data_IF_742935323741
#
_entry.id   IF_742935323741
#
_cell.length_a   1.000
_cell.length_b   1.000
_cell.length_c   1.000
_cell.angle_alpha   90.00
_cell.angle_beta   90.00
_cell.angle_gamma   90.00
#
_symmetry.space_group_name_H-M   'P 1'
#
loop_
_entity.id
_entity.type
_entity.pdbx_description
1 polymer ?
#
# COMPACT_ATOMS: atom_id res chain seq x y z
N UNK A 1 -10.08 6.55 -3.10
CA UNK A 1 -11.19 5.77 -4.04
C UNK A 1 -10.34 4.21 -4.02
N UNK A 2 -9.69 3.82 -3.19
CA UNK A 2 -8.79 2.57 -3.32
C UNK A 2 -9.67 1.26 -3.78
N UNK A 3 -11.02 1.19 -3.94
CA UNK A 3 -11.47 0.37 -4.81
C UNK A 3 -11.24 0.27 -6.01
N UNK A 4 -11.20 1.58 -7.00
CA UNK A 4 -10.92 1.52 -8.28
C UNK A 4 -9.54 1.96 -9.08
N UNK A 5 -8.91 2.64 -7.98
CA UNK A 5 -7.47 3.32 -8.38
C UNK A 5 -6.89 1.83 -8.42
N UNK A 6 -6.70 0.77 -7.67
CA UNK A 6 -5.51 -0.17 -7.13
C UNK A 6 -5.86 -1.21 -9.01
N UNK A 7 -6.99 -1.54 -8.80
CA UNK A 7 -7.33 -2.27 -10.29
C UNK A 7 -6.67 -1.65 -11.78
N UNK A 8 -7.42 -0.52 -11.76
CA UNK A 8 -7.03 0.43 -12.75
C UNK A 8 -5.27 0.33 -12.66
N UNK A 9 -4.50 0.73 -11.77
CA UNK A 9 -3.05 1.12 -11.62
C UNK A 9 -2.84 -0.56 -11.66
N UNK A 10 -3.35 -1.62 -11.78
CA UNK A 10 -2.96 -2.93 -11.83
C UNK A 10 -2.85 -3.19 -13.39
N UNK A 11 -4.37 -2.67 -13.77
CA UNK A 11 -4.14 -2.91 -15.38
C UNK A 11 -3.23 -2.18 -16.29
N UNK A 12 -2.81 -0.85 -15.70
CA UNK A 12 -1.49 0.03 -15.90
C UNK A 12 -0.24 -0.85 -16.30
N UNK A 13 -0.03 -1.19 -14.87
CA UNK A 13 1.04 -1.81 -14.51
C UNK A 13 1.58 -3.29 -15.32
N UNK A 14 0.17 -4.37 -15.78
CA UNK A 14 0.55 -5.37 -17.08
C UNK A 14 0.79 -4.54 -18.03
N UNK A 15 0.01 -3.47 -18.35
CA UNK A 15 0.25 -3.03 -20.23
C UNK A 15 1.61 -2.33 -20.09
N UNK A 16 2.08 -1.81 -19.45
CA UNK A 16 2.92 -0.10 -19.50
C UNK A 16 4.25 -1.04 -18.70
N UNK A 17 4.40 -1.99 -17.72
CA UNK A 17 5.34 -2.26 -17.21
C UNK A 17 5.35 -1.93 -15.66
N UNK A 18 6.11 -2.02 -14.84
CA UNK A 18 6.10 -1.49 -13.32
C UNK A 18 7.04 -0.14 -13.02
N UNK A 19 7.44 0.78 -14.34
CA UNK A 19 8.41 1.89 -14.13
C UNK A 19 7.38 2.47 -15.53
N UNK A 20 6.77 3.58 -15.64
CA UNK A 20 6.37 4.34 -16.74
C UNK A 20 7.61 5.65 -17.04
N UNK A 21 8.25 6.02 -18.24
CA UNK A 21 8.86 6.81 -18.24
C UNK A 21 8.38 7.54 -18.87
N UNK A 22 9.04 9.37 -18.66
CA UNK A 22 8.49 10.42 -19.05
C UNK A 22 8.40 10.54 -20.48
N UNK A 23 9.72 9.76 -21.26
CA UNK A 23 9.34 9.91 -23.35
C UNK A 23 8.53 9.23 -23.62
N UNK A 24 7.36 8.09 -22.66
CA UNK A 24 6.20 7.07 -22.89
C UNK A 24 5.06 7.76 -23.45
N UNK A 25 4.77 9.44 -23.00
CA UNK A 25 3.95 10.33 -23.19
C UNK A 25 3.23 10.40 -24.23
N UNK A 26 3.40 9.81 -25.30
CA UNK A 26 2.15 9.00 -26.45
C UNK A 26 1.07 8.41 -25.74
N UNK A 27 1.81 7.46 -24.61
CA UNK A 27 0.86 6.03 -24.41
C UNK A 27 0.14 6.30 -23.26
N UNK A 28 0.35 7.49 -22.63
CA UNK A 28 -0.27 8.26 -21.51
C UNK A 28 -1.57 9.05 -22.24
N UNK A 29 -1.09 9.65 -23.30
CA UNK A 29 -2.38 10.39 -23.99
C UNK A 29 -3.11 10.03 -24.70
N UNK A 30 -2.66 8.62 -25.20
CA UNK A 30 -3.74 7.59 -26.21
C UNK A 30 -4.51 7.24 -24.80
N UNK A 31 -4.31 6.97 -24.13
CA UNK A 31 -5.27 6.12 -22.57
C UNK A 31 -6.04 7.08 -22.24
N UNK A 32 -5.47 7.84 -22.24
CA UNK A 32 -6.20 9.43 -21.58
C UNK A 32 -7.39 9.87 -22.20
N UNK A 33 -7.26 10.03 -23.96
CA UNK A 33 -8.24 10.05 -24.47
C UNK A 33 -9.31 9.15 -24.77
N UNK A 34 -9.23 7.79 -24.97
CA UNK A 34 -9.27 6.49 -24.61
C UNK A 34 -10.75 6.65 -23.44
N UNK A 35 -10.54 7.16 -22.34
CA UNK A 35 -11.38 7.22 -21.40
C UNK A 35 -11.87 8.45 -21.82
N UNK A 36 -11.59 9.79 -21.61
CA UNK A 36 -12.21 10.43 -22.14
C UNK A 36 -13.44 10.54 -23.11
N UNK A 37 -13.08 10.15 -24.01
CA UNK A 37 -13.99 8.80 -25.44
C UNK A 37 -15.26 8.25 -24.52
N UNK A 38 -14.87 7.22 -23.91
CA UNK A 38 -16.08 6.66 -23.73
C UNK A 38 -16.39 7.00 -22.33
N UNK A 39 -16.24 8.19 -21.70
CA UNK A 39 -16.82 8.95 -20.82
C UNK A 39 -17.92 9.81 -21.26
N UNK A 40 -17.43 10.54 -22.31
CA UNK A 40 -18.28 11.88 -23.29
C UNK A 40 -18.61 10.65 -23.57
N UNK A 41 -18.93 9.26 -24.81
CA UNK A 41 -20.32 8.90 -24.87
C UNK A 41 -21.25 8.46 -23.92
N UNK A 42 -21.01 8.34 -22.97
CA UNK A 42 -21.63 7.61 -22.08
C UNK A 42 -23.09 9.26 -21.52
N UNK A 43 -22.28 10.03 -21.20
CA UNK A 43 -22.85 11.52 -20.82
C UNK A 43 -23.56 12.10 -21.65
N UNK A 44 -23.02 11.99 -23.25
CA UNK A 44 -23.90 12.42 -24.25
C UNK A 44 -25.39 12.03 -24.09
N UNK A 45 -25.48 10.61 -23.93
CA UNK A 45 -27.15 9.85 -23.72
C UNK A 45 -27.96 10.31 -23.03
N UNK A 46 -27.62 11.42 -21.77
CA UNK A 46 -27.85 12.02 -20.55
C UNK A 46 -28.15 13.26 -21.21
N UNK A 47 -30.29 13.77 -21.46
CA UNK A 47 -30.87 14.46 -22.01
C UNK A 47 -30.61 15.48 -20.93
N UNK A 48 -30.40 15.57 -19.40
CA UNK A 48 -30.87 16.48 -18.84
C UNK A 48 -29.15 17.28 -18.66
N UNK A 49 -28.07 16.54 -18.67
CA UNK A 49 -26.54 17.17 -18.54
C UNK A 49 -26.62 17.71 -20.39
N UNK A 50 -27.06 17.08 -21.22
CA UNK A 50 -26.89 17.81 -22.58
C UNK A 50 -27.67 19.01 -22.74
N UNK A 51 -28.83 19.53 -21.96
CA UNK A 51 -29.91 20.59 -21.94
C UNK A 51 -28.69 21.71 -20.73
N UNK A 52 -28.15 21.37 -19.83
CA UNK A 52 -27.24 21.95 -18.90
C UNK A 52 -26.08 22.30 -19.92
N UNK A 53 -25.45 22.37 -20.80
CA UNK A 53 -24.10 22.46 -21.97
C UNK A 53 -22.73 21.40 -21.59
N UNK A 54 -23.88 20.20 -20.57
CA UNK A 54 -22.63 19.27 -20.46
C UNK A 54 -22.44 18.08 -21.63
N UNK A 55 -21.63 18.27 -22.24
CA UNK A 55 -21.69 17.35 -23.43
C UNK A 55 -20.49 16.28 -23.30
N UNK A 56 -19.13 16.52 -23.14
CA UNK A 56 -17.62 16.07 -22.76
C UNK A 56 -17.19 15.98 -21.61
N UNK A 57 -16.40 15.65 -21.22
CA UNK A 57 -15.09 15.35 -19.63
C UNK A 57 -15.05 16.79 -19.53
N UNK A 58 -14.50 16.96 -20.39
CA UNK A 58 -13.46 18.72 -20.21
C UNK A 58 -14.75 19.28 -19.23
N UNK A 59 -15.75 19.84 -19.22
CA UNK A 59 -16.96 20.83 -19.43
C UNK A 59 -17.40 19.61 -18.12
N UNK A 60 -17.76 18.22 -18.01
CA UNK A 60 -18.29 18.20 -16.94
C UNK A 60 -16.89 17.98 -15.40
N UNK A 61 -16.43 17.87 -15.86
CA UNK A 61 -14.74 17.89 -14.82
C UNK A 61 -14.76 18.99 -14.23
N UNK A 62 -14.82 20.46 -14.90
CA UNK A 62 -14.62 21.73 -14.63
C UNK A 62 -15.84 22.09 -13.85
N UNK A 63 -16.59 21.58 -14.41
CA UNK A 63 -17.71 22.39 -13.91
C UNK A 63 -18.01 21.03 -11.75
N UNK A 64 -17.51 19.67 -11.68
CA UNK A 64 -17.35 19.06 -10.91
C UNK A 64 -16.46 20.04 -9.50
N UNK A 65 -15.46 20.16 -10.31
CA UNK A 65 -14.34 20.98 -9.57
C UNK A 65 -14.67 22.41 -9.46
N UNK A 66 -15.64 22.84 -10.04
CA UNK A 66 -16.23 24.73 -10.13
C UNK A 66 -17.38 24.45 -8.87
N UNK A 67 -17.97 23.31 -8.51
CA UNK A 67 -19.24 23.36 -7.34
C UNK A 67 -18.38 22.54 -6.22
N UNK A 68 -17.55 22.15 -6.13
CA UNK A 68 -16.80 21.43 -4.92
C UNK A 68 -15.71 22.60 -4.75
N UNK A 69 -15.46 23.47 -5.30
CA UNK A 69 -15.02 24.63 -4.33
C UNK A 69 -15.43 25.69 -3.98
N UNK A 70 -16.91 25.65 -3.97
CA UNK A 70 -17.44 26.91 -3.66
C UNK A 70 -18.26 26.18 -2.30
N UNK A 71 -18.07 27.05 -1.24
CA UNK A 71 -18.76 27.02 0.38
C UNK A 71 -20.21 27.00 0.27
N UNK A 72 -21.07 27.72 -0.51
CA UNK A 72 -22.07 27.57 -0.86
C UNK A 72 -22.66 27.87 -2.18
N UNK A 73 -23.59 26.98 -1.76
CA UNK A 73 -24.27 26.59 -3.13
C UNK A 73 -25.78 26.72 -3.49
N UNK A 74 -26.20 27.37 -4.65
CA UNK A 74 -27.95 27.56 -4.85
C UNK A 74 -28.34 26.74 -4.94
N UNK A 75 -29.84 26.97 -5.09
CA UNK A 75 -30.87 25.70 -5.14
C UNK A 75 -30.66 25.05 -6.45
N UNK A 76 -30.13 25.38 -7.64
CA UNK A 76 -29.94 25.49 -8.74
C UNK A 76 -28.82 24.36 -8.76
N UNK A 77 -27.85 24.99 -7.95
CA UNK A 77 -26.08 24.59 -7.84
C UNK A 77 -26.17 23.00 -7.40
N UNK A 78 -27.20 22.98 -6.27
CA UNK A 78 -27.01 21.99 -5.33
C UNK A 78 -27.92 20.39 -6.30
N UNK A 79 -28.69 20.72 -6.75
CA UNK A 79 -29.26 20.14 -8.21
C UNK A 79 -28.16 19.22 -8.90
N UNK A 80 -27.72 20.20 -9.18
CA UNK A 80 -26.64 19.92 -10.40
C UNK A 80 -25.61 19.11 -9.72
N UNK A 81 -25.03 19.41 -8.78
CA UNK A 81 -23.66 18.73 -8.22
C UNK A 81 -24.65 17.25 -7.68
N UNK A 82 -25.72 17.14 -7.04
CA UNK A 82 -26.58 15.97 -6.83
C UNK A 82 -26.33 14.84 -7.98
N UNK A 83 -26.32 15.51 -9.34
CA UNK A 83 -26.34 14.98 -11.01
C UNK A 83 -24.96 14.40 -10.80
N UNK A 84 -23.86 15.48 -11.00
CA UNK A 84 -22.68 15.25 -11.06
C UNK A 84 -22.08 14.23 -10.58
N UNK A 85 -22.44 14.07 -8.65
CA UNK A 85 -22.33 12.80 -7.76
C UNK A 85 -22.38 11.84 -8.06
N UNK A 86 -23.60 11.64 -8.92
CA UNK A 86 -24.35 10.40 -9.01
C UNK A 86 -23.13 9.97 -10.28
N UNK A 87 -23.12 10.49 -11.34
CA UNK A 87 -22.32 10.58 -11.90
C UNK A 87 -20.52 9.52 -11.72
N UNK A 88 -19.79 10.48 -10.63
CA UNK A 88 -18.81 10.02 -10.21
C UNK A 88 -18.89 9.47 -9.12
N UNK A 89 -19.84 8.69 -7.83
CA UNK A 89 -20.09 7.70 -7.28
C UNK A 89 -20.97 6.93 -7.64
N UNK A 90 -21.65 6.73 -8.10
CA UNK A 90 -23.27 5.87 -7.85
C UNK A 90 -23.93 5.08 -8.93
N UNK A 91 -23.01 5.75 -9.79
CA UNK A 91 -22.95 4.96 -11.27
C UNK A 91 -21.82 4.07 -12.09
N UNK A 92 -21.64 3.04 -11.37
CA UNK A 92 -20.30 1.98 -11.79
C UNK A 92 -19.97 1.52 -12.79
N UNK A 93 -20.83 2.38 -13.88
CA UNK A 93 -19.98 2.73 -15.28
C UNK A 93 -19.11 3.86 -15.70
N UNK A 94 -19.87 4.95 -15.07
CA UNK A 94 -19.40 6.17 -15.15
C UNK A 94 -18.38 6.37 -14.19
N UNK A 95 -18.66 5.65 -12.85
CA UNK A 95 -17.76 6.54 -11.79
C UNK A 95 -16.15 5.20 -11.98
N UNK A 96 -16.41 4.49 -12.31
CA UNK A 96 -14.81 3.84 -12.68
C UNK A 96 -14.10 3.96 -13.59
N UNK A 97 -14.91 4.78 -14.58
CA UNK A 97 -13.85 5.54 -15.89
C UNK A 97 -13.52 6.56 -15.17
N UNK A 98 -14.40 7.57 -14.74
CA UNK A 98 -14.07 9.13 -13.58
C UNK A 98 -12.75 8.73 -13.26
N UNK A 99 -12.80 7.69 -12.37
CA UNK A 99 -11.68 7.77 -10.92
C UNK A 99 -10.61 6.99 -12.20
N UNK A 100 -10.88 6.07 -13.22
CA UNK A 100 -9.82 5.66 -13.18
C UNK A 100 -8.76 7.02 -14.59
N UNK A 101 -9.82 8.04 -14.82
CA UNK A 101 -9.07 8.98 -15.93
C UNK A 101 -8.35 9.85 -14.33
N UNK A 102 -9.01 10.36 -13.26
CA UNK A 102 -8.70 10.61 -11.84
C UNK A 102 -7.02 10.08 -12.06
N UNK A 103 -6.90 9.09 -11.54
CA UNK A 103 -5.64 8.04 -11.27
C UNK A 103 -4.86 8.09 -12.08
N UNK A 104 -5.08 8.75 -13.05
CA UNK A 104 -4.05 8.45 -14.63
C UNK A 104 -3.07 9.69 -14.52
N UNK A 105 -4.86 10.85 -14.09
CA UNK A 105 -4.15 12.42 -14.19
C UNK A 105 -3.18 12.57 -13.12
N UNK A 106 -3.14 11.77 -11.73
CA UNK A 106 -2.93 11.93 -10.44
C UNK A 106 -1.08 11.36 -10.46
N UNK A 107 -1.29 10.24 -11.52
CA UNK A 107 0.26 9.87 -12.07
C UNK A 107 0.94 10.64 -12.71
N UNK A 108 0.46 11.24 -13.48
CA UNK A 108 0.96 12.44 -13.90
C UNK A 108 1.40 13.88 -13.10
N UNK A 109 0.29 14.05 -12.72
CA UNK A 109 0.46 15.24 -11.50
C UNK A 109 1.68 14.49 -10.22
N UNK A 110 1.84 13.58 -10.36
CA UNK A 110 3.24 13.17 -8.84
C UNK A 110 4.39 13.24 -9.71
N UNK A 111 4.37 12.80 -11.44
CA UNK A 111 5.44 13.69 -12.15
C UNK A 111 5.93 14.95 -11.73
N UNK A 112 5.01 15.38 -11.32
CA UNK A 112 5.44 16.83 -11.73
C UNK A 112 5.18 17.60 -9.91
N UNK A 113 5.11 17.24 -8.93
CA UNK A 113 4.93 17.04 -7.86
C UNK A 113 6.89 17.06 -7.15
N UNK A 114 6.43 17.45 -5.93
CA UNK A 114 7.86 17.89 -5.20
C UNK A 114 8.45 16.21 -4.66
N UNK A 115 7.82 15.05 -4.94
CA UNK A 115 7.62 13.60 -4.52
C UNK A 115 8.32 13.12 -6.21
N UNK A 116 7.66 13.67 -7.17
CA UNK A 116 8.30 13.06 -8.54
C UNK A 116 9.50 13.83 -9.22
N UNK A 117 10.18 14.71 -8.67
CA UNK A 117 10.64 16.01 -8.92
C UNK A 117 11.31 15.97 -9.72
N UNK A 118 10.64 17.02 -11.34
CA UNK A 118 11.50 17.28 -11.96
C UNK A 118 12.88 18.00 -12.01
N UNK A 119 13.62 18.40 -12.61
CA UNK A 119 15.10 19.10 -12.21
C UNK A 119 14.71 20.83 -12.00
N UNK A 120 13.61 21.25 -12.85
CA UNK A 120 13.48 22.29 -12.35
C UNK A 120 12.76 22.66 -11.07
N UNK A 121 11.39 21.73 -11.08
CA UNK A 121 11.13 21.56 -9.18
C UNK A 121 12.13 21.45 -8.29
N UNK A 122 13.13 20.80 -7.89
CA UNK A 122 13.98 20.54 -7.47
C UNK A 122 14.95 21.70 -7.01
N UNK A 123 15.12 22.57 -7.82
CA UNK A 123 15.62 23.97 -8.06
C UNK A 123 15.50 24.71 -7.19
N UNK A 124 14.00 25.13 -7.62
CA UNK A 124 12.68 25.92 -7.25
C UNK A 124 13.10 25.35 -5.54
N UNK A 125 12.19 24.04 -4.91
CA UNK A 125 12.38 23.64 -3.57
C UNK A 125 13.62 23.82 -3.01
N UNK A 126 14.57 23.80 -3.65
CA UNK A 126 15.69 23.92 -2.69
C UNK A 126 16.13 24.92 -2.69
N UNK A 127 16.01 26.70 -3.57
CA UNK A 127 16.03 27.80 -3.44
C UNK A 127 15.27 28.04 -1.98
N UNK A 128 13.83 27.66 -2.22
CA UNK A 128 13.46 27.72 -1.46
C UNK A 128 13.24 27.46 0.25
N UNK A 129 14.07 27.22 0.60
CA UNK A 129 14.70 26.17 2.08
C UNK A 129 13.93 25.21 2.15
N UNK A 130 13.53 24.06 1.70
CA UNK A 130 12.18 23.06 1.94
C UNK A 130 13.29 22.16 2.13
N UNK A 131 14.55 22.24 1.78
CA UNK A 131 15.14 20.68 2.42
C UNK A 131 16.21 21.11 2.91
N UNK A 132 16.03 21.88 4.33
CA UNK A 132 16.85 22.32 5.07
C UNK A 132 16.64 21.19 6.72
N UNK A 133 16.08 19.70 5.65
CA UNK A 133 16.24 18.43 6.87
C UNK A 133 17.42 17.63 6.41
N UNK A 134 17.60 16.82 7.44
CA UNK A 134 18.99 15.63 7.15
C UNK A 134 19.66 15.52 5.89
N UNK A 135 20.84 15.55 6.22
CA UNK A 135 21.65 15.32 4.22
C UNK A 135 21.39 14.00 4.11
N UNK A 136 20.93 12.76 4.54
CA UNK A 136 20.71 12.14 3.74
C UNK A 136 18.94 12.49 3.19
N UNK A 137 17.84 12.75 3.47
CA UNK A 137 16.53 13.77 3.20
C UNK A 137 17.31 13.96 1.52
N UNK A 138 18.18 15.01 1.42
CA UNK A 138 19.12 15.67 0.59
C UNK A 138 19.02 14.94 -0.76
N UNK A 139 20.26 14.15 -0.36
CA UNK A 139 20.60 12.51 -1.00
C UNK A 139 19.95 11.73 -1.43
N UNK A 140 18.87 11.70 -1.17
CA UNK A 140 17.31 10.63 -1.57
C UNK A 140 16.84 11.80 -2.84
N UNK A 141 16.35 12.86 -2.01
CA UNK A 141 15.31 13.62 -3.11
C UNK A 141 16.60 13.65 -4.53
N UNK A 142 17.77 14.02 -4.77
CA UNK A 142 18.81 14.23 -5.51
C UNK A 142 18.94 13.11 -6.16
N UNK A 143 18.72 11.76 -5.62
CA UNK A 143 18.31 10.39 -6.38
C UNK A 143 17.43 10.15 -7.21
N UNK A 144 16.23 10.64 -6.47
CA UNK A 144 14.73 10.44 -7.11
C UNK A 144 15.25 11.30 -8.68
N UNK A 145 15.43 12.96 -8.51
CA UNK A 145 15.32 13.84 -9.55
C UNK A 145 15.73 13.40 -10.34
N UNK A 146 17.04 12.43 -10.30
CA UNK A 146 17.95 11.51 -12.02
C UNK A 146 16.85 10.69 -12.58
N UNK A 147 16.18 9.95 -11.94
CA UNK A 147 15.44 8.80 -12.51
C UNK A 147 14.48 9.84 -13.68
N UNK A 148 14.51 9.12 -15.20
CA UNK A 148 13.67 9.21 -15.80
C UNK A 148 12.12 8.41 -15.95
N UNK A 149 11.93 7.98 -15.22
CA UNK A 149 10.93 6.90 -14.91
C UNK A 149 10.11 7.04 -13.18
N UNK A 150 8.78 6.60 -13.36
CA UNK A 150 7.58 6.61 -12.20
C UNK A 150 7.65 5.11 -12.10
N UNK A 151 7.85 4.81 -10.50
CA UNK A 151 6.89 3.12 -10.22
C UNK A 151 5.83 3.62 -10.40
N UNK A 152 5.10 2.47 -10.76
CA UNK A 152 3.38 2.57 -10.85
C UNK A 152 2.79 1.64 -10.04
N UNK A 153 2.63 2.17 -8.67
CA UNK A 153 2.47 1.68 -7.67
C UNK A 153 1.43 2.87 -6.30
N UNK A 154 0.10 2.18 -6.53
CA UNK A 154 -0.60 2.78 -5.90
C UNK A 154 -0.17 2.77 -4.47
N UNK A 155 -0.24 3.80 -3.62
CA UNK A 155 -0.09 4.00 -1.98
C UNK A 155 -1.02 2.86 -1.15
N UNK A 156 -2.18 3.04 -1.75
CA UNK A 156 -2.99 2.29 -1.25
C UNK A 156 -2.48 1.22 -0.95
N UNK A 157 -2.10 0.02 -1.67
CA UNK A 157 -1.00 -1.00 -2.26
C UNK A 157 -0.34 -1.39 -0.41
N UNK A 158 0.27 -0.47 0.04
CA UNK A 158 1.13 -0.43 0.70
C UNK A 158 0.41 0.09 2.47
N UNK A 159 -0.94 0.49 1.83
CA UNK A 159 -1.68 0.53 3.62
C UNK A 159 -2.29 -0.94 3.87
N UNK A 160 -3.10 -1.61 2.94
CA UNK A 160 -3.58 -2.70 2.58
C UNK A 160 -2.49 -3.68 3.40
N UNK A 161 -1.33 -3.75 2.88
CA UNK A 161 0.04 -4.53 3.19
C UNK A 161 -0.01 -4.54 4.91
N UNK A 162 0.31 -3.19 5.35
CA UNK A 162 0.39 -2.94 6.78
C UNK A 162 -0.07 -3.14 7.84
N UNK A 163 -2.23 -2.73 7.00
CA UNK A 163 -2.99 -3.48 8.20
C UNK A 163 -3.06 -4.76 8.25
N UNK A 164 -2.95 -5.18 7.04
CA UNK A 164 -3.13 -7.20 6.71
C UNK A 164 -1.56 -7.64 7.53
N UNK A 165 -0.58 -6.69 7.36
CA UNK A 165 0.76 -7.13 8.44
C UNK A 165 0.71 -7.43 9.52
N UNK A 166 -0.36 -6.48 10.24
CA UNK A 166 -0.50 -6.06 11.81
C UNK A 166 -1.14 -7.68 12.57
N UNK A 167 -2.49 -7.55 11.19
CA UNK A 167 -3.74 -8.58 12.17
C UNK A 167 -2.67 -10.05 11.64
N UNK A 168 -2.26 -10.64 10.98
CA UNK A 168 -1.35 -11.59 10.77
C UNK A 168 0.02 -12.07 11.67
N UNK A 169 0.39 -10.54 12.09
CA UNK A 169 1.54 -10.08 13.22
C UNK A 169 0.25 -11.14 14.60
N UNK A 170 -0.97 -10.17 14.79
CA UNK A 170 -1.46 -10.66 15.76
C UNK A 170 -1.61 -12.06 15.54
N UNK A 171 -2.23 -12.89 14.68
CA UNK A 171 -2.69 -14.36 14.58
C UNK A 171 -1.48 -15.01 15.09
N UNK A 172 -0.41 -15.05 14.33
CA UNK A 172 0.65 -15.38 14.29
C UNK A 172 0.79 -15.62 16.23
N UNK A 173 0.78 -14.42 16.76
CA UNK A 173 1.48 -14.13 18.32
C UNK A 173 0.31 -15.45 19.02
N UNK A 174 -1.25 -14.98 18.78
CA UNK A 174 -2.31 -15.63 19.39
C UNK A 174 -1.96 -17.64 19.67
N UNK A 175 -1.83 -17.83 17.93
CA UNK A 175 -0.88 -19.07 18.12
C UNK A 175 -0.20 -20.00 18.20
N UNK A 176 0.75 -18.66 19.10
CA UNK A 176 2.12 -19.20 19.63
C UNK A 176 1.59 -19.63 21.14
N UNK A 177 1.12 -17.98 21.67
CA UNK A 177 0.52 -18.14 23.14
C UNK A 177 -0.18 -19.36 23.28
N UNK A 178 -1.36 -19.40 22.42
CA UNK A 178 -2.03 -21.12 22.42
C UNK A 178 -1.01 -22.17 22.50
N UNK A 179 -0.19 -22.39 21.77
CA UNK A 179 1.05 -23.92 21.61
C UNK A 179 1.50 -23.66 23.11
N UNK A 180 2.47 -22.26 23.39
CA UNK A 180 3.38 -22.39 24.26
C UNK A 180 2.97 -22.40 26.11
N UNK A 181 1.91 -21.49 26.22
CA UNK A 181 1.12 -21.57 27.62
C UNK A 181 1.05 -23.01 27.78
N UNK A 182 -0.44 -23.63 28.00
CA UNK A 182 -0.64 -24.67 28.11
C UNK A 182 0.79 -25.87 28.52
N UNK A 183 1.70 -25.99 27.31
CA UNK A 183 2.87 -26.34 28.17
C UNK A 183 3.70 -26.23 28.79
N UNK A 184 3.76 -24.58 29.09
CA UNK A 184 4.74 -24.36 29.97
C UNK A 184 4.28 -24.64 31.58
N UNK A 185 2.47 -24.39 31.31
CA UNK A 185 1.36 -24.70 32.75
C UNK A 185 1.83 -25.94 32.87
N UNK A 186 1.72 -27.13 31.60
CA UNK A 186 1.84 -28.01 32.65
C UNK A 186 3.41 -28.61 33.16
N UNK A 187 4.18 -28.25 32.76
CA UNK A 187 5.60 -28.42 33.43
C UNK A 187 5.50 -27.51 34.47
N UNK A 188 4.86 -26.49 34.96
CA UNK A 188 4.87 -25.97 36.19
C UNK A 188 3.99 -26.47 37.21
N UNK A 189 3.07 -27.26 37.02
CA UNK A 189 1.59 -28.12 37.96
C UNK A 189 2.75 -29.53 37.76
N UNK A 190 3.57 -30.29 37.34
CA UNK A 190 4.34 -31.18 37.36
C UNK A 190 5.74 -31.17 38.15
N UNK A 191 5.95 -29.91 38.75
CA UNK A 191 7.43 -29.28 39.32
C UNK A 191 8.63 -30.02 38.48
N UNK A 192 8.39 -30.20 37.45
CA UNK A 192 9.32 -30.13 36.46
C UNK A 192 10.78 -28.91 36.37
N UNK A 193 10.36 -28.08 36.37
CA UNK A 193 10.79 -26.74 36.58
C UNK A 193 12.06 -26.75 37.29
N UNK A 194 11.91 -26.74 38.43
CA UNK A 194 13.13 -27.24 39.47
C UNK A 194 14.31 -28.25 38.91
N UNK A 195 13.98 -29.35 38.96
CA UNK A 195 14.76 -30.41 38.33
C UNK A 195 15.20 -30.19 36.86
N UNK A 196 14.88 -29.38 36.20
CA UNK A 196 15.44 -29.08 34.49
C UNK A 196 16.46 -28.03 34.96
N UNK A 197 16.10 -26.98 36.30
CA UNK A 197 17.41 -26.13 36.14
C UNK A 197 18.52 -26.84 37.01
N UNK A 198 18.43 -27.29 37.53
CA UNK A 198 18.67 -28.26 38.42
C UNK A 198 20.63 -28.82 38.07
N UNK A 199 20.06 -29.59 37.06
CA UNK A 199 20.38 -31.11 36.81
C UNK A 199 21.59 -30.34 35.28
N UNK A 200 22.14 -30.94 34.92
CA UNK A 200 23.05 -30.94 33.45
C UNK A 200 22.36 -31.45 32.42
N UNK A 201 21.64 -32.15 32.24
CA UNK A 201 20.78 -32.23 31.38
C UNK A 201 19.68 -32.34 31.14
N UNK A 202 19.17 -31.44 32.64
CA UNK A 202 18.02 -30.82 32.31
C UNK A 202 18.07 -29.43 31.70
N UNK A 203 19.12 -29.09 32.03
CA UNK A 203 19.60 -27.68 31.22
C UNK A 203 19.36 -27.57 29.51
N UNK A 204 19.85 -29.59 29.48
CA UNK A 204 20.14 -29.67 27.91
C UNK A 204 18.86 -29.93 26.98
N UNK A 205 17.79 -30.85 27.97
CA UNK A 205 16.18 -30.65 27.72
C UNK A 205 15.57 -29.83 27.08
N UNK A 206 16.26 -28.39 28.59
CA UNK A 206 15.33 -27.06 28.09
C UNK A 206 15.89 -26.51 26.56
N UNK A 207 17.71 -26.34 26.48
CA UNK A 207 17.22 -25.68 25.55
C UNK A 207 16.82 -26.15 24.09
N UNK A 208 16.74 -27.99 23.88
CA UNK A 208 15.79 -28.50 22.76
C UNK A 208 14.65 -28.09 22.93
N UNK A 209 14.00 -27.70 23.61
CA UNK A 209 12.68 -27.72 24.14
C UNK A 209 12.60 -26.01 23.48
N UNK A 210 13.27 -25.38 24.15
CA UNK A 210 13.32 -23.60 23.04
C UNK A 210 13.57 -24.01 21.99
N UNK A 211 14.66 -24.89 21.11
CA UNK A 211 14.61 -24.74 20.04
C UNK A 211 13.48 -25.51 19.29
N UNK A 212 12.61 -26.36 19.46
CA UNK A 212 11.46 -26.65 19.08
C UNK A 212 10.28 -26.10 19.60
N UNK A 213 10.02 -25.32 20.51
CA UNK A 213 8.91 -24.56 20.31
C UNK A 213 9.19 -23.28 19.59
N UNK A 214 10.33 -22.63 19.24
CA UNK A 214 10.94 -21.79 18.18
C UNK A 214 10.80 -22.36 16.42
N UNK A 215 11.35 -23.65 16.31
CA UNK A 215 10.78 -23.98 15.53
C UNK A 215 9.59 -24.51 14.63
N UNK A 216 8.62 -24.87 15.53
CA UNK A 216 6.89 -25.06 15.85
C UNK A 216 6.58 -23.26 15.16
N UNK A 217 6.94 -22.22 15.84
CA UNK A 217 6.23 -21.38 15.87
C UNK A 217 6.88 -20.42 14.29
N UNK A 218 7.87 -20.37 13.93
CA UNK A 218 8.25 -20.32 12.51
C UNK A 218 7.64 -21.20 11.56
N UNK A 219 7.31 -22.58 11.70
CA UNK A 219 6.67 -22.87 10.90
C UNK A 219 4.81 -22.57 10.91
N UNK A 220 4.53 -22.43 11.62
CA UNK A 220 3.04 -22.10 11.78
C UNK A 220 3.07 -20.51 11.20
N UNK A 221 4.03 -19.30 11.65
CA UNK A 221 4.11 -18.30 10.77
C UNK A 221 4.79 -18.47 9.45
N UNK A 222 5.67 -19.33 8.78
CA UNK A 222 5.66 -19.51 7.67
C UNK A 222 4.33 -19.94 6.60
N UNK A 223 3.55 -20.65 7.29
CA UNK A 223 2.41 -21.16 6.86
C UNK A 223 1.35 -20.56 6.83
N UNK A 224 1.03 -19.31 7.34
CA UNK A 224 0.28 -18.23 7.67
C UNK A 224 0.55 -17.55 6.89
N UNK A 225 1.87 -16.82 6.54
CA UNK A 225 2.69 -16.16 5.39
C UNK A 225 2.24 -16.69 3.87
N UNK A 226 2.63 -17.51 3.62
CA UNK A 226 2.07 -18.55 2.54
C UNK A 226 0.59 -18.34 1.95
N UNK A 227 -0.25 -18.31 3.32
CA UNK A 227 -1.31 -18.58 2.63
C UNK A 227 -2.23 -16.79 2.57
N UNK A 228 -1.58 -16.22 3.68
CA UNK A 228 -1.81 -14.80 2.97
C UNK A 228 -1.07 -14.20 1.12
N UNK A 229 0.20 -14.33 0.95
CA UNK A 229 0.67 -14.41 0.03
C UNK A 229 -0.14 -15.35 -1.31
N UNK A 230 -0.85 -16.63 -1.01
CA UNK A 230 -2.26 -16.91 -2.02
C UNK A 230 -3.15 -16.03 -2.13
N UNK A 231 -3.68 -15.49 -0.97
CA UNK A 231 -4.65 -14.65 -1.07
C UNK A 231 -4.53 -13.22 -2.02
N UNK A 232 -3.11 -12.78 -1.56
CA UNK A 232 -2.53 -11.86 -2.31
C UNK A 232 -2.50 -11.87 -3.96
N UNK A 233 -2.18 -13.02 -4.27
CA UNK A 233 -1.87 -13.08 -5.72
C UNK A 233 -3.52 -13.39 -5.76
N UNK A 234 -4.27 -13.80 -5.38
CA UNK A 234 -5.52 -14.09 -6.07
C UNK A 234 -6.50 -12.81 -6.07
N UNK A 235 -5.82 -12.14 -4.95
CA UNK A 235 -6.80 -10.25 -5.49
C UNK A 235 -6.12 -9.82 -6.60
N UNK A 236 -4.94 -10.53 -7.29
CA UNK A 236 -4.48 -9.79 -8.07
C UNK A 236 -3.40 -8.59 -7.79
N UNK A 237 -2.80 -8.55 -6.88
CA UNK A 237 -2.14 -7.81 -5.70
C UNK A 237 -0.63 -8.23 -6.58
N UNK A 238 -0.06 -8.85 -6.57
CA UNK A 238 1.07 -9.72 -7.30
C UNK A 238 1.66 -8.91 -8.58
N UNK A 239 0.94 -8.13 -9.04
CA UNK A 239 1.63 -7.25 -9.92
C UNK A 239 2.06 -6.25 -9.91
N UNK A 240 2.41 -5.50 -8.27
CA UNK A 240 3.20 -4.73 -7.96
C UNK A 240 4.53 -5.33 -7.47
N UNK A 241 4.58 -6.56 -7.49
CA UNK A 241 5.78 -7.31 -7.04
C UNK A 241 7.03 -6.53 -7.37
N UNK A 242 7.34 -5.82 -8.50
CA UNK A 242 8.29 -5.54 -9.34
C UNK A 242 8.25 -4.12 -9.00
N UNK A 243 7.21 -3.35 -8.33
CA UNK A 243 6.97 -2.37 -8.76
C UNK A 243 8.37 -1.84 -7.35
N UNK A 244 9.08 0.17 -7.54
CA UNK A 244 9.59 0.16 -6.58
C UNK A 244 9.17 0.85 -5.87
N UNK A 245 8.94 0.99 -4.46
CA UNK A 245 8.28 1.51 -3.56
C UNK A 245 8.32 3.17 -3.15
N UNK A 246 9.69 3.87 -4.06
CA UNK A 246 9.65 5.08 -4.18
C UNK A 246 8.51 6.01 -4.60
N UNK A 247 7.78 5.25 -5.58
CA UNK A 247 6.43 5.84 -5.92
C UNK A 247 5.58 6.88 -5.02
N UNK A 248 6.01 6.04 -3.77
CA UNK A 248 4.78 6.13 -2.91
C UNK A 248 5.47 8.11 -2.00
N UNK A 249 4.21 9.01 -2.48
CA UNK A 249 4.84 9.90 -0.97
C UNK A 249 5.36 9.67 0.37
N UNK A 250 4.46 9.30 0.71
CA UNK A 250 4.62 8.67 2.41
C UNK A 250 5.70 8.08 2.76
N UNK A 251 6.51 7.01 1.75
CA UNK A 251 7.54 6.37 1.81
C UNK A 251 8.81 6.94 2.40
N UNK A 252 9.50 6.10 3.55
CA UNK A 252 10.93 6.67 3.93
C UNK A 252 11.92 6.11 2.96
N UNK A 253 12.76 7.29 2.87
CA UNK A 253 13.70 7.48 1.91
C UNK A 253 14.76 5.86 1.72
N UNK A 254 14.82 5.76 3.19
CA UNK A 254 15.84 4.27 2.83
C UNK A 254 15.23 2.92 2.28
N UNK A 255 14.05 3.16 1.78
CA UNK A 255 13.26 1.84 1.09
C UNK A 255 12.98 2.34 -0.47
N UNK A 256 13.67 3.01 -0.72
CA UNK A 256 13.22 3.82 -2.45
C UNK A 256 13.45 2.68 -3.22
N UNK A 257 14.95 2.09 -3.39
CA UNK A 257 15.17 1.00 -4.59
C UNK A 257 14.55 0.07 -4.16
N UNK A 258 13.72 -0.28 -2.70
CA UNK A 258 13.63 -2.08 -2.87
C UNK A 258 11.85 -2.35 -3.63
N UNK A 259 12.02 -2.80 -4.17
CA UNK A 259 10.93 -3.72 -4.70
C UNK A 259 9.76 -3.87 -3.74
N UNK A 260 8.17 -3.88 -4.21
CA UNK A 260 7.32 -4.31 -3.48
C UNK A 260 7.49 -5.41 -2.72
N UNK A 261 7.45 -6.54 -3.54
CA UNK A 261 7.90 -7.93 -2.72
C UNK A 261 9.34 -8.18 -2.31
N UNK A 262 10.10 -7.09 -1.99
CA UNK A 262 11.22 -7.27 -1.51
C UNK A 262 10.79 -6.52 -0.07
N UNK A 263 9.67 -5.71 0.26
CA UNK A 263 9.79 -4.62 0.91
C UNK A 263 8.91 -5.65 1.91
N UNK A 264 7.83 -6.42 0.96
CA UNK A 264 6.54 -7.28 1.58
C UNK A 264 7.72 -8.66 2.82
N UNK A 265 8.64 -8.77 1.82
CA UNK A 265 9.37 -10.31 2.54
C UNK A 265 10.20 -9.79 3.69
N UNK A 266 10.82 -8.51 3.74
CA UNK A 266 11.49 -8.03 4.96
C UNK A 266 10.55 -7.68 6.01
N UNK A 267 9.17 -7.45 5.74
CA UNK A 267 8.35 -6.72 6.95
C UNK A 267 7.99 -8.18 7.39
N UNK A 268 7.89 -9.42 7.08
CA UNK A 268 7.32 -10.66 7.24
C UNK A 268 8.17 -11.60 8.08
N UNK A 269 9.62 -11.33 7.58
CA UNK A 269 10.88 -11.92 8.23
C UNK A 269 10.85 -10.80 9.57
N UNK A 270 10.76 -9.72 9.18
CA UNK A 270 10.67 -9.15 10.68
C UNK A 270 9.50 -9.11 11.71
N UNK A 271 8.13 -9.90 11.36
CA UNK A 271 7.37 -10.26 12.17
C UNK A 271 7.78 -11.99 12.53
N UNK A 272 8.70 -12.34 11.80
CA UNK A 272 9.00 -14.08 12.74
C UNK A 272 9.79 -13.94 13.44
N UNK A 273 11.09 -12.82 12.98
CA UNK A 273 11.85 -12.84 14.10
C UNK A 273 11.42 -12.22 15.45
N UNK A 274 10.24 -10.94 15.21
CA UNK A 274 9.49 -10.47 16.63
C UNK A 274 8.83 -11.64 17.38
N UNK A 275 8.35 -12.84 16.13
CA UNK A 275 7.78 -13.94 17.08
C UNK A 275 8.59 -14.95 18.01
N UNK A 276 9.52 -14.79 17.20
CA UNK A 276 10.66 -15.85 17.90
C UNK A 276 10.97 -15.25 19.38
N UNK A 277 11.44 -14.15 19.34
CA UNK A 277 11.95 -13.35 20.19
C UNK A 277 11.11 -13.00 21.38
N UNK A 278 9.54 -12.83 21.01
CA UNK A 278 8.46 -12.86 21.75
C UNK A 278 8.28 -14.68 22.79
N UNK A 279 8.69 -15.87 21.94
CA UNK A 279 9.25 -16.76 22.70
C UNK A 279 10.26 -16.65 23.63
N UNK A 280 11.38 -16.61 23.65
CA UNK A 280 12.30 -16.07 24.63
C UNK A 280 12.07 -15.42 25.84
N UNK A 281 11.07 -14.03 25.72
CA UNK A 281 10.67 -13.68 26.58
C UNK A 281 9.91 -13.93 27.29
N UNK A 282 8.51 -14.61 27.10
CA UNK A 282 7.72 -15.43 27.66
C UNK A 282 8.32 -16.94 28.25
N UNK A 283 9.20 -17.25 28.31
CA UNK A 283 9.86 -18.73 28.50
C UNK A 283 11.00 -18.02 29.56
N UNK A 284 11.23 -16.84 29.50
CA UNK A 284 12.03 -16.52 30.42
C UNK A 284 11.24 -15.66 31.62
N UNK A 285 10.07 -15.15 30.95
CA UNK A 285 9.06 -14.74 32.34
C UNK A 285 8.54 -16.00 32.98
N UNK A 286 7.72 -16.67 32.01
CA UNK A 286 6.99 -17.99 32.44
C UNK A 286 8.32 -18.65 33.89
N UNK A 287 9.40 -18.51 34.25
CA UNK A 287 10.61 -19.06 35.21
C UNK A 287 10.80 -18.47 35.96
N UNK A 288 10.76 -16.77 36.26
CA UNK A 288 10.93 -16.40 37.21
C UNK A 288 9.81 -16.05 37.87
N UNK A 289 8.36 -16.13 37.55
CA UNK A 289 7.54 -15.66 38.88
C UNK A 289 7.45 -17.34 38.93
#
# INVERSE_FOLDING_TARGET
NTKYDIPFTAELVKEWGPKWKVKDEKQYQEKHQELEKDFTKIIKQDQELSKRGIVDYEIFNKKYEELGQKTALSKQEKELDKILENYVFYNDKTSKIFLDIQALEHIREFQGSEYGVSDKKYKELKADGFFDGTKLYQKAIEKRVKRDYISLVHEGVFYILQEDMVTIGGLIMICFFALIIPYQLKQRLRQVIPILATTKTGRRIYQIQLIASALAALFVGILQMAVYGIVWHLKGLSVFWRCESWGIASNSYWCDKLSFGTYMLLYMALILLFAIASIVIIDFIGRTI
#
